data_IF_785219154603
#
_entry.id   IF_785219154603
#
_cell.length_a   1.000
_cell.length_b   1.000
_cell.length_c   1.000
_cell.angle_alpha   90.00
_cell.angle_beta   90.00
_cell.angle_gamma   90.00
#
_symmetry.space_group_name_H-M   'P 1'
#
loop_
_entity.id
_entity.type
_entity.pdbx_description
1 polymer ?
#
# COMPACT_ATOMS: atom_id res chain seq x y z
N UNK A 1 7.99 24.79 -9.23
CA UNK A 1 8.61 24.58 -8.30
C UNK A 1 8.00 23.84 -7.53
N UNK A 2 8.74 22.31 -7.80
CA UNK A 2 7.86 21.33 -7.24
C UNK A 2 8.44 21.68 -5.25
N UNK A 3 7.27 21.46 -4.41
CA UNK A 3 7.38 21.63 -3.11
C UNK A 3 8.05 20.29 -2.54
N UNK A 4 9.35 20.33 -2.46
CA UNK A 4 10.48 19.25 -1.56
C UNK A 4 9.36 19.37 -0.48
N UNK A 5 8.91 18.22 -0.25
CA UNK A 5 8.07 17.72 1.04
C UNK A 5 7.52 16.11 1.51
N UNK A 6 8.47 15.21 0.51
CA UNK A 6 8.31 13.85 0.73
C UNK A 6 10.01 13.49 0.61
N UNK A 7 10.37 13.94 1.63
CA UNK A 7 11.83 13.59 1.61
C UNK A 7 11.76 12.11 1.44
N UNK A 8 12.45 11.01 1.01
CA UNK A 8 12.26 10.17 0.79
C UNK A 8 13.01 9.20 1.35
N UNK A 9 12.13 8.36 2.53
CA UNK A 9 12.45 7.14 3.27
C UNK A 9 12.15 5.67 2.44
N UNK A 10 11.54 6.03 1.44
CA UNK A 10 11.71 4.81 0.75
C UNK A 10 12.16 3.75 0.49
N UNK A 11 13.41 3.48 0.57
CA UNK A 11 14.74 2.80 0.31
C UNK A 11 14.98 2.00 1.70
N UNK A 12 14.58 2.88 3.08
CA UNK A 12 14.85 2.10 4.62
C UNK A 12 13.36 2.22 4.84
N UNK A 13 12.47 2.12 4.82
CA UNK A 13 11.27 1.55 5.11
C UNK A 13 11.46 -0.21 5.05
N UNK A 14 10.78 -0.36 6.42
CA UNK A 14 10.05 -1.86 6.63
C UNK A 14 9.00 -2.14 5.33
N UNK A 15 8.94 -2.88 4.24
CA UNK A 15 8.37 -3.43 3.45
C UNK A 15 8.56 -5.12 3.21
N UNK A 16 6.98 -5.88 2.45
CA UNK A 16 7.24 -7.00 2.06
C UNK A 16 8.80 -7.41 1.48
N UNK A 17 8.75 -6.71 0.68
CA UNK A 17 9.93 -6.50 -0.52
C UNK A 17 11.25 -6.47 0.67
N UNK A 18 11.58 -6.40 1.55
CA UNK A 18 12.97 -6.01 2.46
C UNK A 18 12.87 -6.61 4.03
N UNK A 19 11.55 -6.71 4.34
CA UNK A 19 11.05 -7.41 5.58
C UNK A 19 11.96 -8.70 6.12
N UNK A 20 11.79 -9.57 4.99
CA UNK A 20 12.41 -10.86 5.12
C UNK A 20 14.13 -10.65 6.10
N UNK A 21 14.78 -9.27 4.72
CA UNK A 21 16.09 -9.55 4.69
C UNK A 21 16.48 -8.86 6.51
N UNK A 22 15.74 -7.42 6.41
CA UNK A 22 15.72 -6.87 7.37
C UNK A 22 15.68 -7.30 9.25
N UNK A 23 14.73 -8.61 9.17
CA UNK A 23 14.13 -9.07 10.28
C UNK A 23 15.60 -10.59 10.43
N UNK A 24 16.24 -11.15 9.24
CA UNK A 24 17.05 -12.15 9.93
C UNK A 24 18.24 -12.16 10.87
N UNK A 25 18.55 -10.91 11.06
CA UNK A 25 20.11 -10.73 12.04
C UNK A 25 19.57 -10.88 13.71
N UNK A 26 17.66 -10.69 13.86
CA UNK A 26 16.99 -10.56 15.00
C UNK A 26 16.64 -12.22 15.29
N UNK A 27 15.94 -13.20 14.37
CA UNK A 27 15.26 -13.95 14.28
C UNK A 27 16.38 -14.70 13.67
N UNK A 28 15.87 -16.68 14.25
CA UNK A 28 16.49 -17.76 13.28
C UNK A 28 15.35 -18.12 12.62
N UNK A 29 14.49 -18.15 12.57
CA UNK A 29 13.39 -18.32 11.68
C UNK A 29 12.45 -16.95 11.25
N UNK A 30 12.43 -17.29 9.86
CA UNK A 30 11.21 -15.77 9.93
C UNK A 30 10.40 -16.70 8.15
N UNK A 31 9.01 -16.46 8.20
CA UNK A 31 7.82 -16.95 7.31
C UNK A 31 7.60 -15.57 6.90
N UNK A 32 7.26 -16.00 5.58
CA UNK A 32 6.12 -14.24 5.00
C UNK A 32 5.17 -15.10 4.10
N UNK A 33 4.15 -14.68 4.64
CA UNK A 33 2.79 -14.62 4.17
C UNK A 33 2.07 -13.46 3.42
N UNK A 34 2.39 -13.92 2.07
CA UNK A 34 1.72 -12.92 1.11
C UNK A 34 0.16 -12.96 0.54
N UNK A 35 -0.49 -12.19 1.07
CA UNK A 35 -1.47 -12.04 0.86
C UNK A 35 -2.44 -11.15 -0.57
N UNK A 36 -2.66 -12.48 -1.58
CA UNK A 36 -2.97 -11.92 -3.14
C UNK A 36 -4.29 -11.61 -3.07
N UNK A 37 -4.86 -10.31 -2.84
CA UNK A 37 -5.95 -9.71 -3.33
C UNK A 37 -6.26 -8.45 -3.54
N UNK A 38 -7.63 -8.40 -4.66
CA UNK A 38 -8.04 -7.25 -5.00
C UNK A 38 -9.34 -6.83 -4.85
N UNK A 39 -9.45 -5.65 -5.10
CA UNK A 39 -10.75 -4.93 -4.99
C UNK A 39 -11.33 -4.81 -6.58
N UNK A 40 -12.51 -5.05 -6.97
CA UNK A 40 -12.93 -5.12 -8.28
C UNK A 40 -14.25 -3.69 -8.14
N UNK A 41 -13.69 -3.00 -8.73
CA UNK A 41 -14.60 -1.32 -8.74
C UNK A 41 -15.83 -1.24 -9.41
N UNK A 42 -17.02 -1.21 -9.68
CA UNK A 42 -17.39 -0.93 -10.86
C UNK A 42 -18.33 0.91 -10.88
N UNK A 43 -18.10 1.34 -9.75
CA UNK A 43 -18.57 2.41 -9.70
C UNK A 43 -17.62 3.88 -8.95
N UNK A 44 -17.85 4.44 -10.11
CA UNK A 44 -17.03 5.84 -9.94
C UNK A 44 -16.93 6.45 -9.20
N UNK A 45 -18.18 7.30 -8.52
CA UNK A 45 -18.36 7.89 -7.59
C UNK A 45 -18.04 7.70 -5.81
N UNK A 46 -18.57 6.31 -5.57
CA UNK A 46 -18.02 5.79 -4.30
C UNK A 46 -16.84 5.18 -4.39
N UNK A 47 -16.01 5.32 -5.07
CA UNK A 47 -14.16 5.50 -5.33
C UNK A 47 -13.51 6.78 -4.97
N UNK A 48 -14.22 7.42 -6.10
CA UNK A 48 -13.80 9.09 -5.76
C UNK A 48 -13.64 9.79 -4.32
N UNK A 49 -15.40 8.90 -3.74
CA UNK A 49 -15.56 9.33 -2.44
C UNK A 49 -14.35 8.91 -1.29
N UNK A 50 -14.24 7.54 -1.58
CA UNK A 50 -13.44 6.35 -0.66
C UNK A 50 -12.18 7.34 -0.59
N UNK A 51 -11.07 7.31 -1.75
CA UNK A 51 -10.25 8.24 -2.16
C UNK A 51 -10.21 9.34 -0.88
N UNK A 52 -11.01 10.42 -1.34
CA UNK A 52 -11.41 11.44 -0.59
C UNK A 52 -11.83 11.31 1.27
N UNK A 53 -11.88 10.36 1.52
CA UNK A 53 -12.18 10.04 2.90
C UNK A 53 -10.87 9.71 3.90
N UNK A 54 -9.60 10.09 2.83
CA UNK A 54 -8.48 9.40 3.59
C UNK A 54 -7.79 10.79 4.32
N UNK A 55 -6.99 10.75 4.80
CA UNK A 55 -5.88 11.68 5.65
C UNK A 55 -5.02 12.39 4.66
N UNK A 56 -4.73 12.16 3.53
CA UNK A 56 -3.95 12.38 2.51
C UNK A 56 -4.55 12.92 1.92
N UNK A 57 -6.09 13.32 1.48
CA UNK A 57 -7.16 14.12 0.92
C UNK A 57 -7.01 15.54 1.36
N UNK A 58 -6.48 16.04 2.45
CA UNK A 58 -6.54 16.79 2.97
C UNK A 58 -5.44 17.76 2.14
N UNK A 59 -4.52 17.88 1.80
CA UNK A 59 -3.71 18.54 1.21
C UNK A 59 -4.05 18.82 -0.29
N UNK A 60 -4.95 18.60 -0.89
CA UNK A 60 -4.56 18.50 -2.28
C UNK A 60 -5.90 19.39 -3.23
N UNK A 61 -5.36 20.20 -3.54
CA UNK A 61 -6.57 21.50 -4.23
C UNK A 61 -7.46 20.32 -5.07
N UNK A 62 -8.79 20.78 -4.35
CA UNK A 62 -9.52 19.61 -4.65
C UNK A 62 -10.56 19.76 -6.20
N UNK A 63 -10.76 20.92 -6.60
CA UNK A 63 -11.81 21.32 -7.42
C UNK A 63 -11.39 20.40 -8.98
N UNK A 64 -10.16 21.19 -9.54
CA UNK A 64 -9.48 20.65 -11.02
C UNK A 64 -9.51 18.85 -10.80
N UNK A 65 -8.58 18.36 -9.86
CA UNK A 65 -8.06 17.09 -9.92
C UNK A 65 -8.71 16.49 -9.33
N UNK A 66 -9.88 16.64 -8.65
CA UNK A 66 -11.04 15.51 -8.49
C UNK A 66 -11.95 15.28 -10.07
N UNK A 67 -11.84 16.55 -11.12
CA UNK A 67 -12.48 16.00 -11.87
C UNK A 67 -11.98 15.29 -13.16
N UNK A 68 -10.51 15.78 -13.12
CA UNK A 68 -9.78 14.98 -13.82
C UNK A 68 -9.47 12.76 -13.54
N UNK A 69 -9.41 13.19 -11.90
CA UNK A 69 -9.49 11.94 -11.32
C UNK A 69 -10.47 10.95 -12.00
N UNK A 70 -11.62 12.43 -12.20
CA UNK A 70 -13.19 10.88 -12.10
C UNK A 70 -13.22 10.86 -13.69
N UNK A 71 -12.95 11.89 -15.11
CA UNK A 71 -12.98 11.53 -16.02
C UNK A 71 -12.11 10.71 -16.59
N UNK A 72 -10.86 10.05 -15.55
CA UNK A 72 -9.92 9.01 -15.90
C UNK A 72 -10.85 7.45 -15.43
N UNK A 73 -11.25 7.66 -14.20
CA UNK A 73 -11.83 6.61 -13.83
C UNK A 73 -13.04 5.96 -14.57
N UNK A 74 -13.91 7.21 -14.95
CA UNK A 74 -14.91 6.91 -15.82
C UNK A 74 -14.23 6.36 -17.29
N UNK A 75 -13.75 6.87 -17.99
CA UNK A 75 -12.85 6.33 -18.88
C UNK A 75 -12.72 4.53 -18.65
N UNK A 76 -11.42 4.33 -17.85
CA UNK A 76 -11.17 3.41 -17.17
C UNK A 76 -12.20 1.83 -16.83
N UNK A 77 -13.03 2.49 -16.45
CA UNK A 77 -14.56 1.98 -16.33
C UNK A 77 -15.00 1.05 -17.25
N UNK A 78 -15.24 2.66 -18.54
CA UNK A 78 -15.85 2.10 -19.67
C UNK A 78 -15.10 0.91 -20.67
N UNK A 79 -13.78 1.14 -20.66
CA UNK A 79 -12.76 0.11 -21.49
C UNK A 79 -12.92 -1.20 -20.87
N UNK A 80 -12.96 -1.22 -19.30
CA UNK A 80 -12.41 -2.16 -19.12
C UNK A 80 -13.76 -3.30 -17.99
N UNK A 81 -14.80 -2.53 -18.19
CA UNK A 81 -16.00 -2.95 -17.31
C UNK A 81 -15.88 -2.71 -15.53
N UNK A 82 -14.47 -3.04 -15.20
CA UNK A 82 -14.05 -3.16 -13.89
C UNK A 82 -13.02 -2.62 -13.45
N UNK A 83 -12.67 -1.52 -12.75
CA UNK A 83 -11.43 -1.10 -12.10
C UNK A 83 -10.78 -2.25 -11.10
N UNK A 84 -10.02 -2.54 -11.26
CA UNK A 84 -9.12 -3.32 -10.60
C UNK A 84 -7.61 -2.90 -9.92
N UNK A 85 -7.97 -2.63 -8.45
CA UNK A 85 -7.58 -2.62 -7.72
C UNK A 85 -6.23 -3.34 -6.93
N UNK A 86 -5.31 -3.58 -7.00
CA UNK A 86 -4.14 -4.85 -6.32
C UNK A 86 -3.29 -3.92 -4.76
N UNK A 87 -3.32 -4.39 -4.09
CA UNK A 87 -2.43 -3.96 -2.86
C UNK A 87 -1.47 -5.29 -2.40
N UNK A 88 -0.24 -4.95 -2.35
CA UNK A 88 0.85 -5.75 -1.97
C UNK A 88 0.64 -5.54 -0.20
N UNK A 89 0.17 -6.96 0.35
CA UNK A 89 0.04 -6.90 1.48
C UNK A 89 0.41 -7.94 2.05
N UNK A 90 0.52 -8.19 3.11
CA UNK A 90 1.42 -9.89 4.18
C UNK A 90 1.61 -9.78 5.02
N UNK A 91 2.08 -10.48 5.90
CA UNK A 91 2.68 -10.92 7.14
C UNK A 91 3.63 -11.64 7.30
N UNK A 92 4.83 -10.99 7.89
CA UNK A 92 6.00 -11.64 8.31
C UNK A 92 5.60 -12.89 9.85
N UNK A 93 5.56 -13.86 9.74
CA UNK A 93 6.09 -14.45 11.06
C UNK A 93 7.22 -14.94 11.94
N UNK A 94 7.79 -14.41 12.75
CA UNK A 94 9.39 -14.04 13.28
C UNK A 94 9.81 -15.00 14.36
N UNK A 95 10.50 -16.17 14.89
CA UNK A 95 10.68 -17.21 15.86
C UNK A 95 12.44 -16.92 16.34
N UNK A 96 12.68 -16.36 17.08
CA UNK A 96 13.87 -16.41 17.82
C UNK A 96 14.02 -17.76 18.74
N UNK A 97 14.89 -18.72 18.63
CA UNK A 97 15.35 -19.89 19.41
C UNK A 97 16.23 -19.30 20.65
N UNK A 98 15.42 -19.25 21.37
CA UNK A 98 16.26 -18.62 22.80
C UNK A 98 17.09 -20.49 22.95
N UNK A 99 18.69 -19.70 22.64
CA UNK A 99 19.63 -20.27 23.79
C UNK A 99 19.76 -19.79 25.14
N UNK A 100 18.78 -20.12 25.83
CA UNK A 100 18.56 -20.39 27.01
C UNK A 100 20.05 -21.08 27.61
N UNK A 101 21.02 -20.29 28.66
CA UNK A 101 22.20 -21.11 29.11
C UNK A 101 21.15 -22.23 30.08
N UNK A 102 21.25 -23.47 29.94
CA UNK A 102 21.37 -24.46 31.55
C UNK A 102 21.51 -24.47 32.20
N UNK A 103 20.75 -23.86 33.29
CA UNK A 103 21.56 -23.29 34.95
C UNK A 103 22.29 -24.75 35.16
#
# INVERSE_FOLDING_TARGET
LLGEGRQSWAGLAFGLENGRFLLAPWFDQIEQYVYDDSLLVNEVEPLVAYMFSTIASQAVDQSQNVEKLRRYLTQRLADEGVIHITKSTGLFVAHKVGCFPVP
#
